data_IF_490116801059
#
_entry.id   IF_490116801059
#
_cell.length_a   1.000
_cell.length_b   1.000
_cell.length_c   1.000
_cell.angle_alpha   90.00
_cell.angle_beta   90.00
_cell.angle_gamma   90.00
#
_symmetry.space_group_name_H-M   'P 1'
#
loop_
_entity.id
_entity.type
_entity.pdbx_description
1 polymer ?
#
# COMPACT_ATOMS: atom_id res chain seq x y z
N UNK A 1 -8.46 41.90 46.16
CA UNK A 1 -7.61 41.58 45.65
C UNK A 1 -7.11 40.94 44.44
N UNK A 2 -7.84 42.33 43.52
CA UNK A 2 -6.34 43.44 43.19
C UNK A 2 -5.12 42.69 42.78
N UNK A 3 -4.69 44.12 42.03
CA UNK A 3 -3.47 43.37 40.82
C UNK A 3 -3.17 42.87 39.90
N UNK A 4 -3.59 43.18 38.63
CA UNK A 4 -2.78 44.27 38.00
C UNK A 4 -1.60 44.11 37.72
N UNK A 5 -1.68 43.93 36.35
CA UNK A 5 -0.65 44.19 35.41
C UNK A 5 -0.69 43.62 33.96
N UNK A 6 -1.04 44.82 32.81
CA UNK A 6 -0.82 45.51 32.00
C UNK A 6 1.05 45.47 31.35
N UNK A 7 1.67 45.06 30.33
CA UNK A 7 0.76 46.09 29.30
C UNK A 7 1.93 45.65 27.79
N UNK A 8 1.11 45.79 26.85
CA UNK A 8 1.53 45.64 25.66
C UNK A 8 3.10 46.58 25.13
N UNK A 9 3.70 46.49 23.99
CA UNK A 9 2.86 46.99 22.19
C UNK A 9 3.62 46.26 21.10
N UNK A 10 2.80 47.01 20.22
CA UNK A 10 3.17 46.78 18.88
C UNK A 10 4.64 47.93 18.58
N UNK A 11 5.14 47.75 17.39
CA UNK A 11 5.83 48.45 16.39
C UNK A 11 6.12 48.32 15.51
N UNK A 12 5.66 48.70 14.56
CA UNK A 12 5.98 48.96 13.10
C UNK A 12 7.43 48.99 12.58
N UNK A 13 8.13 48.63 11.28
CA UNK A 13 8.76 49.04 10.46
C UNK A 13 9.19 48.53 9.12
N UNK A 14 9.08 48.93 7.91
CA UNK A 14 9.37 48.77 7.13
C UNK A 14 10.70 49.31 6.53
N UNK A 15 11.29 49.43 5.75
CA UNK A 15 11.97 50.08 4.63
C UNK A 15 12.33 48.83 3.25
N UNK A 16 11.76 49.05 2.05
CA UNK A 16 12.20 48.90 0.81
C UNK A 16 13.37 48.45 0.26
N UNK A 17 13.96 47.60 -0.80
CA UNK A 17 14.51 47.68 -2.43
C UNK A 17 15.88 47.06 -2.05
N UNK A 18 16.24 46.09 -3.38
CA UNK A 18 16.73 45.98 -4.40
C UNK A 18 17.78 45.21 -4.69
N UNK A 19 17.93 44.21 -5.74
CA UNK A 19 18.48 43.88 -6.26
C UNK A 19 18.26 43.16 -7.65
N UNK A 20 18.82 44.06 -8.73
CA UNK A 20 18.88 43.84 -10.01
C UNK A 20 18.88 42.76 -10.85
N UNK A 21 18.48 42.85 -11.62
CA UNK A 21 18.35 42.10 -13.19
C UNK A 21 19.40 41.54 -13.29
N UNK A 22 19.52 40.52 -14.97
CA UNK A 22 20.41 40.26 -15.74
C UNK A 22 20.46 38.77 -15.33
N UNK A 23 19.90 37.51 -16.33
CA UNK A 23 20.46 37.74 -18.27
C UNK A 23 19.96 36.19 -18.34
N UNK A 24 19.56 36.17 -19.56
CA UNK A 24 19.02 34.97 -20.28
C UNK A 24 19.81 34.51 -20.67
N UNK A 25 19.73 32.45 -20.83
CA UNK A 25 20.23 32.04 -21.62
C UNK A 25 19.36 30.62 -22.33
N UNK A 26 19.70 31.14 -23.37
CA UNK A 26 19.11 30.02 -24.24
C UNK A 26 19.63 29.56 -24.71
N UNK A 27 20.21 27.89 -24.12
CA UNK A 27 20.70 26.81 -24.55
C UNK A 27 20.45 26.12 -25.10
N UNK A 28 19.92 25.74 -26.35
CA UNK A 28 19.47 24.62 -27.20
C UNK A 28 20.46 23.69 -27.23
N UNK A 29 20.29 22.76 -26.34
CA UNK A 29 20.64 21.60 -26.07
C UNK A 29 20.01 20.31 -26.74
N UNK A 30 20.15 20.09 -28.16
CA UNK A 30 19.94 19.06 -28.98
C UNK A 30 21.11 18.30 -28.40
N UNK A 31 20.83 17.39 -27.58
CA UNK A 31 21.41 15.84 -27.40
C UNK A 31 20.11 14.59 -27.46
N UNK A 32 20.21 14.21 -28.27
CA UNK A 32 20.49 12.70 -28.71
C UNK A 32 20.15 12.12 -27.67
N UNK A 33 18.80 11.07 -28.23
CA UNK A 33 18.68 10.17 -27.34
C UNK A 33 19.34 9.65 -26.69
N UNK A 34 19.26 9.86 -25.38
CA UNK A 34 20.26 8.48 -24.45
C UNK A 34 19.04 8.02 -23.99
N UNK A 35 18.52 6.16 -24.63
CA UNK A 35 18.13 5.50 -24.21
C UNK A 35 18.25 5.05 -22.59
N UNK A 36 17.63 5.70 -21.88
CA UNK A 36 17.60 5.73 -20.23
C UNK A 36 16.91 4.35 -20.03
N UNK A 37 17.98 3.46 -19.94
CA UNK A 37 17.60 2.32 -18.81
C UNK A 37 17.30 2.92 -17.44
N UNK A 38 16.66 3.58 -17.72
CA UNK A 38 16.29 3.91 -15.92
C UNK A 38 15.19 2.36 -15.67
N UNK A 39 15.89 2.31 -14.84
CA UNK A 39 15.31 1.05 -13.98
C UNK A 39 13.93 0.86 -13.81
N UNK A 40 12.94 0.66 -14.14
CA UNK A 40 11.58 1.04 -14.30
C UNK A 40 10.98 0.93 -13.31
N UNK A 41 10.92 1.87 -12.30
CA UNK A 41 10.80 2.16 -10.52
C UNK A 41 9.81 2.86 -10.55
N UNK A 42 8.50 2.73 -10.05
CA UNK A 42 7.46 3.06 -9.99
C UNK A 42 6.46 3.32 -11.17
N UNK A 43 6.76 2.35 -12.14
CA UNK A 43 5.43 2.25 -13.47
C UNK A 43 4.38 1.32 -12.52
N UNK A 44 3.44 2.03 -12.88
CA UNK A 44 1.72 1.79 -12.49
C UNK A 44 1.36 0.48 -13.46
N UNK A 45 1.20 -0.71 -13.06
CA UNK A 45 0.16 -1.76 -13.90
C UNK A 45 -0.85 -2.18 -12.91
N UNK A 46 -1.46 -3.31 -13.82
CA UNK A 46 -2.98 -3.05 -12.98
C UNK A 46 -2.34 -5.35 -13.73
N UNK A 47 -2.68 -5.51 -12.52
CA UNK A 47 -2.37 -7.23 -11.71
C UNK A 47 -3.73 -7.41 -11.46
N UNK A 48 -4.71 -8.32 -12.44
CA UNK A 48 -5.31 -9.74 -12.19
C UNK A 48 -5.51 -10.00 -10.75
N UNK A 49 -6.50 -10.20 -9.88
CA UNK A 49 -6.65 -10.89 -8.66
C UNK A 49 -7.57 -11.55 -8.25
N UNK A 50 -7.77 -12.85 -8.38
CA UNK A 50 -9.31 -13.28 -8.38
C UNK A 50 -10.60 -12.62 -9.04
N UNK A 51 -9.98 -12.40 -10.26
CA UNK A 51 -11.07 -11.75 -11.45
C UNK A 51 -11.26 -9.94 -10.99
N UNK A 52 -10.37 -9.33 -10.58
CA UNK A 52 -10.85 -8.33 -9.50
C UNK A 52 -9.15 -7.61 -10.74
N UNK A 53 -9.03 -6.25 -10.97
CA UNK A 53 -8.18 -5.24 -11.42
C UNK A 53 -7.30 -4.68 -10.56
N UNK A 54 -6.37 -4.71 -9.54
CA UNK A 54 -5.94 -4.24 -8.84
C UNK A 54 -4.77 -3.35 -9.44
N UNK A 55 -4.79 -2.37 -8.76
CA UNK A 55 -3.07 -1.79 -8.96
C UNK A 55 -1.90 -2.02 -8.34
N UNK A 56 -0.70 -2.30 -9.52
CA UNK A 56 0.70 -2.94 -8.52
C UNK A 56 1.50 -1.62 -9.11
N UNK A 57 2.63 -1.05 -8.49
CA UNK A 57 3.50 -0.44 -8.38
C UNK A 57 4.58 -1.55 -9.06
N UNK A 58 5.52 -1.53 -10.20
CA UNK A 58 6.46 -2.46 -10.33
C UNK A 58 7.92 -1.74 -9.28
N UNK A 59 8.72 -1.79 -8.64
CA UNK A 59 9.69 -1.89 -8.25
C UNK A 59 10.97 -3.31 -7.73
N UNK A 60 12.10 -2.93 -8.34
CA UNK A 60 13.25 -3.68 -8.00
C UNK A 60 12.58 -5.17 -9.02
N UNK A 61 12.09 -4.73 -10.46
CA UNK A 61 11.34 -5.59 -11.27
C UNK A 61 10.39 -6.55 -10.28
N UNK A 62 9.56 -6.12 -9.29
CA UNK A 62 8.75 -6.97 -8.73
C UNK A 62 7.61 -6.24 -8.88
N UNK A 63 6.15 -6.65 -8.95
CA UNK A 63 5.28 -5.78 -8.82
C UNK A 63 4.55 -6.10 -7.42
N UNK A 64 4.21 -5.01 -7.08
CA UNK A 64 3.61 -4.68 -5.52
C UNK A 64 2.48 -4.04 -5.75
N UNK A 65 1.46 -4.83 -4.89
CA UNK A 65 0.13 -4.49 -4.58
C UNK A 65 0.00 -3.56 -3.57
N UNK A 66 -1.29 -2.52 -3.48
CA UNK A 66 -1.50 -1.64 -2.63
C UNK A 66 -2.27 -2.89 -1.53
N UNK A 67 -2.30 -3.03 -0.37
CA UNK A 67 -2.78 -4.03 0.28
C UNK A 67 -4.12 -3.28 1.38
N UNK A 68 -3.94 -2.16 1.22
CA UNK A 68 -5.88 -1.37 1.83
C UNK A 68 -6.54 -1.23 0.48
N UNK A 69 -5.92 -1.46 -0.65
CA UNK A 69 -6.83 -1.72 -1.95
C UNK A 69 -7.55 -2.94 -2.15
N UNK A 70 -6.67 -3.92 -1.51
CA UNK A 70 -7.26 -5.49 -1.44
C UNK A 70 -7.87 -5.43 -0.61
N UNK A 71 -7.94 -5.00 0.77
CA UNK A 71 -8.56 -4.78 2.08
C UNK A 71 -10.15 -4.54 1.58
N UNK A 72 -10.16 -2.97 0.94
CA UNK A 72 -11.10 -2.59 0.86
C UNK A 72 -11.98 -3.45 -0.93
N UNK A 73 -11.85 -4.45 -1.17
CA UNK A 73 -12.00 -4.81 -2.53
C UNK A 73 -12.52 -5.98 -2.35
N UNK A 74 -11.56 -7.01 -2.10
CA UNK A 74 -12.03 -8.26 -1.76
C UNK A 74 -12.18 -9.00 -0.64
N UNK A 75 -11.52 -7.76 -0.09
CA UNK A 75 -11.48 -8.50 1.82
C UNK A 75 -12.52 -7.64 2.57
N UNK A 76 -13.38 -7.24 1.95
CA UNK A 76 -14.41 -6.14 2.39
C UNK A 76 -15.08 -6.39 3.50
N UNK A 77 -15.66 -7.68 3.47
CA UNK A 77 -16.30 -8.59 5.31
C UNK A 77 -15.56 -8.55 6.17
N UNK A 78 -14.59 -8.56 6.02
CA UNK A 78 -13.40 -8.57 7.11
C UNK A 78 -12.48 -7.68 8.06
N UNK A 79 -12.54 -7.34 9.11
CA UNK A 79 -12.19 -6.63 10.19
C UNK A 79 -11.02 -5.71 9.51
N UNK A 80 -9.90 -5.05 9.80
CA UNK A 80 -8.89 -4.57 9.65
C UNK A 80 -8.22 -5.36 10.70
N UNK A 81 -8.64 -5.86 11.70
CA UNK A 81 -8.13 -6.87 12.84
C UNK A 81 -7.65 -7.97 12.60
N UNK A 82 -8.97 -8.34 11.35
CA UNK A 82 -8.65 -9.77 11.42
C UNK A 82 -7.32 -10.20 9.70
N UNK A 83 -7.42 -9.10 9.45
CA UNK A 83 -6.46 -9.30 7.93
C UNK A 83 -5.10 -9.11 8.40
N UNK A 84 -4.93 -8.12 9.81
CA UNK A 84 -3.56 -8.10 10.11
C UNK A 84 -3.18 -9.34 10.86
N UNK A 85 -4.15 -9.61 11.42
CA UNK A 85 -3.80 -10.78 12.07
C UNK A 85 -3.50 -12.34 11.63
N UNK A 86 -3.84 -12.39 10.26
CA UNK A 86 -4.15 -13.37 9.19
C UNK A 86 -2.67 -12.81 8.41
N UNK A 87 -2.39 -12.01 7.80
CA UNK A 87 -1.16 -11.64 7.25
C UNK A 87 0.19 -11.29 8.21
N UNK A 88 -0.21 -11.12 9.67
CA UNK A 88 1.18 -11.63 10.18
C UNK A 88 1.25 -13.72 10.41
N UNK A 89 0.24 -14.17 10.85
CA UNK A 89 0.23 -15.28 10.89
C UNK A 89 1.01 -16.15 9.75
N UNK A 90 0.42 -15.18 8.58
CA UNK A 90 1.20 -16.11 7.02
C UNK A 90 2.11 -15.68 6.36
N UNK A 91 3.24 -14.75 7.84
CA UNK A 91 4.82 -14.46 7.55
C UNK A 91 4.31 -13.41 6.74
N UNK A 92 3.77 -12.50 5.83
CA UNK A 92 3.89 -11.38 5.38
C UNK A 92 3.88 -10.42 5.62
N UNK A 93 5.27 -9.55 4.96
CA UNK A 93 5.55 -8.42 5.45
C UNK A 93 5.49 -6.89 4.22
N UNK A 94 5.34 -6.11 4.99
CA UNK A 94 4.50 -4.96 4.03
C UNK A 94 5.86 -4.03 4.13
N UNK A 95 5.87 -3.72 3.05
CA UNK A 95 6.68 -2.53 2.19
C UNK A 95 5.94 -1.22 2.42
N UNK A 96 6.56 -0.76 3.21
CA UNK A 96 5.82 1.02 3.38
C UNK A 96 5.96 2.00 1.92
N UNK A 97 4.84 2.13 1.79
CA UNK A 97 4.96 3.34 0.29
C UNK A 97 6.00 4.30 0.56
N UNK A 98 6.50 4.94 -0.24
CA UNK A 98 7.08 6.08 -0.23
C UNK A 98 6.06 6.98 -0.41
N UNK A 99 5.99 8.88 -0.10
CA UNK A 99 5.34 9.63 -0.23
C UNK A 99 5.14 9.74 -2.03
N UNK A 100 6.17 9.79 -2.82
CA UNK A 100 5.99 9.49 -4.13
C UNK A 100 4.72 8.59 -4.95
N UNK A 101 5.24 7.07 -3.88
CA UNK A 101 4.22 6.12 -4.52
C UNK A 101 2.58 5.82 -4.21
N UNK A 102 2.93 6.74 -2.70
CA UNK A 102 1.15 6.48 -2.31
C UNK A 102 1.01 8.23 -3.52
N UNK A 103 1.37 8.78 -4.12
CA UNK A 103 0.65 9.98 -4.64
C UNK A 103 0.02 9.37 -6.42
N UNK A 104 1.28 8.30 -6.64
CA UNK A 104 1.27 7.42 -7.71
C UNK A 104 -0.33 6.63 -7.73
N UNK A 105 -0.52 5.98 -6.16
CA UNK A 105 -1.43 5.02 -6.17
C UNK A 105 -2.92 5.88 -5.98
N UNK A 106 -3.20 7.38 -5.48
CA UNK A 106 -3.81 8.60 -5.35
C UNK A 106 -4.31 8.51 -6.97
N UNK A 107 -3.42 8.73 -7.41
CA UNK A 107 -3.58 9.59 -8.87
C UNK A 107 -4.10 8.21 -10.04
N UNK A 108 -4.41 7.04 -9.13
CA UNK A 108 -4.29 5.69 -10.03
C UNK A 108 -5.71 5.16 -9.71
N UNK A 109 -6.45 6.00 -8.35
CA UNK A 109 -7.56 5.66 -7.63
C UNK A 109 -7.60 4.28 -6.95
N UNK A 110 -6.51 3.87 -6.93
CA UNK A 110 -6.29 2.90 -5.90
C UNK A 110 -6.60 3.05 -4.19
N UNK A 111 -5.73 4.57 -4.08
CA UNK A 111 -6.16 4.89 -3.02
C UNK A 111 -6.81 6.17 -2.30
N UNK A 112 -7.56 6.36 -1.23
CA UNK A 112 -8.41 7.58 -1.20
C UNK A 112 -7.19 9.27 -0.92
N UNK A 113 -7.47 9.82 -1.21
CA UNK A 113 -6.49 11.05 -1.26
C UNK A 113 -6.58 11.88 0.63
N UNK A 114 -7.51 11.02 1.41
CA UNK A 114 -7.14 11.50 2.57
C UNK A 114 -6.56 10.47 3.38
N UNK A 115 -5.61 9.01 2.68
CA UNK A 115 -4.72 8.26 3.31
C UNK A 115 -3.43 8.42 3.52
N UNK A 116 -2.46 8.19 4.68
CA UNK A 116 -1.60 8.56 5.22
C UNK A 116 -0.35 7.64 4.55
N UNK A 117 -0.61 6.53 4.82
CA UNK A 117 -0.21 5.22 5.00
C UNK A 117 -0.49 3.99 3.86
N UNK A 118 0.25 3.69 2.98
CA UNK A 118 -0.07 2.18 2.58
C UNK A 118 1.21 1.27 2.21
N UNK A 119 0.44 -0.10 3.12
CA UNK A 119 1.45 -1.13 2.90
C UNK A 119 0.86 -1.60 1.64
N UNK A 120 2.59 -2.14 0.44
CA UNK A 120 1.92 -2.75 -0.14
C UNK A 120 3.25 -4.26 -0.31
N UNK A 121 2.44 -5.35 -0.80
CA UNK A 121 2.78 -6.63 -0.56
C UNK A 121 2.68 -7.36 -2.10
N UNK A 122 3.20 -8.69 -2.25
CA UNK A 122 3.91 -9.15 -3.63
C UNK A 122 2.50 -9.81 -4.36
N UNK A 123 2.47 -10.52 -5.33
CA UNK A 123 1.27 -10.68 -5.95
C UNK A 123 0.57 -11.80 -5.65
N UNK A 124 2.21 -13.24 -4.75
CA UNK A 124 2.27 -13.82 -4.41
C UNK A 124 1.56 -13.95 -2.78
N UNK A 125 1.69 -13.00 -1.76
CA UNK A 125 1.54 -12.45 -0.46
C UNK A 125 0.12 -12.40 -0.54
N UNK A 126 0.00 -11.39 -1.99
CA UNK A 126 -1.85 -11.18 -1.79
C UNK A 126 -2.53 -12.46 -2.08
N UNK A 127 -2.17 -12.93 -3.07
CA UNK A 127 -3.25 -14.16 -2.96
C UNK A 127 -3.07 -14.72 -2.04
N UNK A 128 -1.81 -15.50 -1.31
CA UNK A 128 -1.94 -16.22 -0.24
C UNK A 128 -3.01 -16.01 1.17
N UNK A 129 -3.12 -14.24 1.13
CA UNK A 129 -3.71 -13.94 2.15
C UNK A 129 -5.11 -13.93 1.65
N UNK A 130 -5.45 -13.59 0.52
CA UNK A 130 -6.95 -14.13 0.03
C UNK A 130 -7.81 -15.27 0.44
N UNK A 131 -6.84 -16.06 -0.04
CA UNK A 131 -7.01 -17.29 0.07
C UNK A 131 -7.22 -18.06 1.27
N UNK A 132 -6.37 -17.48 2.26
CA UNK A 132 -6.84 -17.81 3.75
C UNK A 132 -7.94 -17.22 4.47
N UNK A 133 -8.75 -16.24 3.35
CA UNK A 133 -9.84 -15.74 4.28
C UNK A 133 -11.28 -16.65 3.18
N UNK A 134 -10.95 -16.71 1.85
CA UNK A 134 -11.92 -17.10 0.99
C UNK A 134 -12.06 -18.76 1.16
N UNK A 135 -11.03 -19.75 1.46
CA UNK A 135 -10.74 -20.57 1.75
C UNK A 135 -11.41 -20.98 2.71
N UNK A 136 -13.22 -21.39 2.46
CA UNK A 136 -14.16 -21.95 3.57
C UNK A 136 -13.41 -22.77 3.50
N UNK A 137 -12.97 -23.12 5.30
CA UNK A 137 -13.08 -24.47 5.70
C UNK A 137 -14.22 -25.21 5.76
N UNK A 138 -14.68 -26.03 5.04
CA UNK A 138 -15.86 -26.82 4.71
C UNK A 138 -14.51 -28.22 4.66
N UNK A 139 -14.50 -28.67 5.60
CA UNK A 139 -14.17 -29.85 6.00
C UNK A 139 -14.45 -30.68 4.95
N UNK A 140 -13.70 -31.94 4.02
CA UNK A 140 -14.85 -32.56 2.99
C UNK A 140 -15.24 -33.64 3.72
N UNK A 141 -16.93 -33.37 3.29
CA UNK A 141 -17.76 -34.04 4.31
C UNK A 141 -17.48 -35.74 3.12
N UNK A 142 -17.48 -36.16 4.37
CA UNK A 142 -16.96 -38.23 4.14
C UNK A 142 -18.31 -38.06 3.63
N UNK A 143 -18.51 -38.66 2.11
CA UNK A 143 -19.67 -39.43 2.11
C UNK A 143 -20.27 -40.33 2.93
N UNK A 144 -22.04 -40.03 3.07
CA UNK A 144 -22.50 -40.94 4.40
C UNK A 144 -21.87 -42.35 4.26
N UNK A 145 -21.43 -43.25 3.68
CA UNK A 145 -21.34 -44.46 3.20
C UNK A 145 -19.57 -44.36 4.28
N UNK A 146 -18.77 -44.09 4.22
CA UNK A 146 -17.41 -43.91 4.97
C UNK A 146 -17.51 -44.36 6.49
N UNK A 147 -17.76 -45.69 6.60
CA UNK A 147 -17.23 -46.35 7.73
C UNK A 147 -15.96 -46.93 7.32
N UNK A 148 -15.30 -47.35 8.64
CA UNK A 148 -14.01 -48.43 8.79
C UNK A 148 -14.60 -48.82 10.41
N UNK A 149 -14.28 -50.16 10.06
CA UNK A 149 -14.05 -51.06 11.65
C UNK A 149 -13.19 -51.03 12.21
N UNK A 150 -13.38 -50.68 13.39
CA UNK A 150 -12.19 -50.61 14.50
C UNK A 150 -12.39 -51.23 15.32
N UNK A 151 -11.07 -52.27 15.34
CA UNK A 151 -10.58 -53.27 15.82
C UNK A 151 -9.62 -52.62 17.35
N UNK A 152 -10.55 -53.01 18.59
CA UNK A 152 -9.28 -52.58 20.06
C UNK A 152 -8.51 -53.81 20.41
N UNK A 153 -7.50 -53.33 21.01
CA UNK A 153 -7.20 -55.07 21.42
C UNK A 153 -6.22 -54.02 22.27
N UNK A 154 -6.99 -54.84 23.55
CA UNK A 154 -6.29 -54.59 25.18
C UNK A 154 -5.60 -55.93 25.53
N UNK A 155 -4.16 -55.26 25.21
CA UNK A 155 -3.59 -55.93 25.87
C UNK A 155 -3.67 -55.80 27.48
N UNK A 156 -3.04 -57.37 28.24
CA UNK A 156 -3.69 -57.61 29.56
C UNK A 156 -2.16 -57.11 30.39
#
# INVERSE_FOLDING_TARGET
MDNESLSQPLNNLSPTNNSQQQTANNTTSTSSGISGNSYRNNEVRSVMLYGIPIIALVMDSQERLCLAQISNTLLKSFSYNEIHNRRVALGITCVQCTPVQLELLRRAGAMPVSSRRCGMITKREAERLCKSFLAETAPPKLPDTFSFDVYHQCAW
#
